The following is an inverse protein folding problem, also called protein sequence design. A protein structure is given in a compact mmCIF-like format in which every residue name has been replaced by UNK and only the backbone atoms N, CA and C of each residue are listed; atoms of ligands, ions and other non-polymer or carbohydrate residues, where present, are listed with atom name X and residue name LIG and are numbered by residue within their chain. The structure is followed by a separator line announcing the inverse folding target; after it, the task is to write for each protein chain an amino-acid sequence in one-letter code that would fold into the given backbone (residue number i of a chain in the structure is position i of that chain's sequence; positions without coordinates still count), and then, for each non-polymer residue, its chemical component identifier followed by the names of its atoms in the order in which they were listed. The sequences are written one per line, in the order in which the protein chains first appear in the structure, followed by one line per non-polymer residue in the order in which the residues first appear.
data_IF_159671400680
#
_entry.id   IF_159671400680
#
_cell.length_a   1.000
_cell.length_b   1.000
_cell.length_c   1.000
_cell.angle_alpha   90.00
_cell.angle_beta   90.00
_cell.angle_gamma   90.00
#
_symmetry.space_group_name_H-M   'P 1'
#
loop_
_entity.id
_entity.type
_entity.pdbx_description
1 polymer ?
#
# COMPACT_ATOMS: atom_id res chain seq x y z
N UNK A 1 13.96 -50.83 25.18
CA UNK A 1 13.71 -50.24 23.69
C UNK A 1 12.39 -48.93 23.92
N UNK A 2 11.43 -49.57 24.60
CA UNK A 2 10.10 -48.43 24.36
C UNK A 2 10.55 -46.99 24.95
N UNK A 3 11.66 -47.00 26.18
CA UNK A 3 12.35 -45.56 26.88
C UNK A 3 12.52 -44.90 25.91
N UNK A 4 13.51 -45.34 24.98
CA UNK A 4 14.39 -44.68 23.96
C UNK A 4 13.88 -44.24 23.28
N UNK A 5 12.82 -44.67 22.70
CA UNK A 5 12.01 -44.50 21.27
C UNK A 5 11.41 -43.20 21.94
N UNK A 6 10.63 -43.56 22.94
CA UNK A 6 9.94 -42.28 23.60
C UNK A 6 10.69 -40.97 23.90
N UNK A 7 11.97 -41.34 24.49
CA UNK A 7 12.86 -40.11 24.70
C UNK A 7 13.31 -39.59 23.37
N UNK A 8 13.34 -40.20 22.04
CA UNK A 8 14.01 -39.31 21.30
C UNK A 8 12.67 -38.98 20.22
N UNK A 9 11.36 -39.23 20.61
CA UNK A 9 10.59 -38.90 19.78
C UNK A 9 9.66 -37.49 20.90
N UNK A 10 10.37 -37.43 21.73
CA UNK A 10 10.27 -36.53 22.85
C UNK A 10 11.07 -34.96 21.95
N UNK A 11 12.04 -35.45 22.40
CA UNK A 11 13.53 -34.68 21.88
C UNK A 11 13.68 -33.84 20.90
N UNK A 12 12.69 -34.77 19.38
CA UNK A 12 12.29 -34.29 18.03
C UNK A 12 11.36 -33.54 18.11
N UNK A 13 9.94 -34.04 18.52
CA UNK A 13 8.90 -33.11 19.05
C UNK A 13 9.45 -31.69 19.61
N UNK A 14 10.45 -31.82 20.26
CA UNK A 14 10.68 -29.98 21.30
C UNK A 14 11.70 -29.62 20.42
N UNK A 15 12.44 -30.08 19.43
CA UNK A 15 13.03 -29.11 18.51
C UNK A 15 12.48 -28.94 17.20
N UNK A 16 11.51 -29.39 16.88
CA UNK A 16 10.64 -29.25 15.88
C UNK A 16 9.66 -28.16 16.20
N UNK A 17 8.91 -27.68 17.49
CA UNK A 17 7.95 -26.86 18.45
C UNK A 17 9.11 -25.70 18.68
N UNK A 18 10.47 -25.86 19.08
CA UNK A 18 11.32 -24.97 19.26
C UNK A 18 11.66 -24.41 17.75
N UNK A 19 12.26 -24.47 16.51
CA UNK A 19 11.98 -24.25 15.30
C UNK A 19 10.84 -23.65 14.55
N UNK A 20 9.66 -24.07 15.05
CA UNK A 20 8.26 -23.45 14.81
C UNK A 20 8.43 -21.96 15.37
N UNK A 21 8.41 -22.25 16.19
CA UNK A 21 8.23 -21.07 17.60
C UNK A 21 9.48 -20.01 16.93
N UNK A 22 10.61 -20.47 16.70
CA UNK A 22 11.30 -19.47 16.21
C UNK A 22 11.03 -19.07 14.91
N UNK A 23 10.71 -19.13 14.15
CA UNK A 23 10.14 -18.73 12.61
C UNK A 23 9.36 -17.98 13.24
N UNK A 24 7.97 -18.29 13.62
CA UNK A 24 6.85 -17.18 14.02
C UNK A 24 7.60 -16.24 14.35
N UNK A 25 8.73 -16.31 15.70
CA UNK A 25 9.53 -14.63 16.25
C UNK A 25 9.83 -14.28 15.28
N UNK A 26 10.21 -14.90 14.23
CA UNK A 26 11.17 -13.87 13.16
C UNK A 26 9.91 -12.90 12.25
N UNK A 27 8.34 -13.20 12.06
CA UNK A 27 7.81 -12.85 11.26
C UNK A 27 6.91 -11.94 12.31
N UNK A 28 6.56 -11.81 13.36
CA UNK A 28 5.70 -10.76 13.88
C UNK A 28 6.27 -9.57 13.46
N UNK A 29 7.98 -9.15 14.36
CA UNK A 29 8.16 -8.45 14.04
C UNK A 29 7.64 -6.90 12.54
N UNK A 30 8.36 -7.81 11.43
CA UNK A 30 7.60 -7.24 10.75
C UNK A 30 6.58 -7.04 10.17
N UNK A 31 5.47 -7.98 10.65
CA UNK A 31 3.95 -7.64 10.61
C UNK A 31 3.94 -6.43 11.77
N UNK A 32 3.94 -6.41 12.66
CA UNK A 32 4.25 -5.50 13.65
C UNK A 32 4.00 -3.69 13.45
N UNK A 33 5.31 -4.20 12.86
CA UNK A 33 6.16 -2.56 12.04
C UNK A 33 5.32 -2.21 10.92
N UNK A 34 5.15 -2.97 10.27
CA UNK A 34 3.93 -2.51 8.75
C UNK A 34 2.45 -1.88 9.48
N UNK A 35 1.85 -2.57 10.70
CA UNK A 35 0.57 -2.62 11.03
C UNK A 35 0.95 -1.24 11.90
N UNK A 36 1.88 -1.36 12.73
CA UNK A 36 2.19 0.18 13.09
C UNK A 36 2.69 1.60 12.56
N UNK A 37 2.84 1.26 11.09
CA UNK A 37 3.04 2.22 10.09
C UNK A 37 2.04 2.66 9.83
N UNK A 38 1.11 1.51 9.35
CA UNK A 38 -0.25 1.74 8.67
C UNK A 38 -1.29 2.82 9.43
N UNK A 39 -1.37 2.00 11.06
CA UNK A 39 -2.05 2.88 12.27
C UNK A 39 -1.57 4.32 12.46
N UNK A 40 -0.05 4.26 12.21
CA UNK A 40 0.19 5.89 12.89
C UNK A 40 1.63 6.18 12.24
N UNK A 41 1.48 6.69 10.40
CA UNK A 41 2.38 7.04 9.73
C UNK A 41 3.21 8.12 9.89
N UNK A 42 2.72 9.16 11.05
CA UNK A 42 3.41 10.33 11.45
C UNK A 42 4.49 10.16 12.75
N UNK A 43 4.54 9.08 13.29
CA UNK A 43 5.13 8.21 14.20
C UNK A 43 6.94 7.54 13.46
N UNK A 44 6.42 7.79 12.34
CA UNK A 44 7.84 7.07 11.07
C UNK A 44 8.48 8.33 10.51
N UNK A 45 8.05 9.46 10.49
CA UNK A 45 8.36 10.62 9.88
C UNK A 45 9.52 10.83 10.42
N UNK A 46 10.93 10.49 9.30
CA UNK A 46 12.21 10.33 9.69
C UNK A 46 12.70 9.42 9.85
N UNK A 47 12.36 8.47 10.02
CA UNK A 47 12.72 7.13 10.20
C UNK A 47 13.13 6.21 8.99
N UNK A 48 13.43 6.29 7.89
CA UNK A 48 14.07 6.28 7.00
C UNK A 48 15.42 5.19 6.95
N UNK A 49 16.32 5.75 7.83
CA UNK A 49 17.57 4.96 8.08
C UNK A 49 17.14 3.66 9.24
N UNK A 50 16.45 4.08 10.60
CA UNK A 50 15.94 3.06 11.29
C UNK A 50 15.10 1.88 10.66
N UNK A 51 14.73 2.30 9.29
CA UNK A 51 14.06 1.21 8.50
C UNK A 51 14.83 0.74 7.40
N UNK A 52 15.63 1.56 7.10
CA UNK A 52 16.82 0.92 6.02
C UNK A 52 17.72 -0.64 6.98
N UNK A 53 18.05 0.06 8.44
CA UNK A 53 19.18 -1.31 9.18
C UNK A 53 18.08 -2.97 9.64
N UNK A 54 16.73 -1.93 9.76
CA UNK A 54 15.68 -2.88 10.25
C UNK A 54 15.85 -3.96 8.41
N UNK A 55 15.44 -3.63 7.34
CA UNK A 55 14.82 -4.64 6.59
C UNK A 55 17.04 -5.17 5.69
N UNK A 56 17.33 -4.50 5.96
CA UNK A 56 19.31 -4.95 6.17
C UNK A 56 19.16 -6.34 6.83
N UNK A 57 18.66 -6.10 8.22
CA UNK A 57 18.56 -7.67 9.23
C UNK A 57 17.89 -8.62 8.82
N UNK A 58 16.69 -8.00 8.42
CA UNK A 58 15.18 -9.15 7.92
C UNK A 58 15.47 -10.11 6.84
N UNK A 59 16.55 -9.64 5.94
CA UNK A 59 17.18 -10.58 4.83
C UNK A 59 15.53 -10.89 3.74
N UNK A 60 15.80 -11.67 2.62
CA UNK A 60 14.73 -12.46 1.75
C UNK A 60 14.28 -13.73 1.93
N UNK A 61 13.34 -14.29 2.06
CA UNK A 61 13.00 -15.97 2.16
C UNK A 61 12.58 -15.97 0.55
N UNK A 62 13.06 -17.60 0.65
CA UNK A 62 12.70 -18.29 -0.44
C UNK A 62 11.25 -18.59 -0.69
N UNK A 63 11.21 -18.92 0.66
CA UNK A 63 9.33 -19.41 0.53
C UNK A 63 8.26 -18.57 0.66
N UNK A 64 7.30 -18.40 0.11
CA UNK A 64 5.96 -17.81 0.36
C UNK A 64 5.20 -17.49 1.78
N UNK A 65 5.36 -16.43 2.34
CA UNK A 65 4.57 -15.91 3.67
C UNK A 65 4.06 -15.45 3.29
N UNK A 66 2.48 -15.46 2.42
CA UNK A 66 1.57 -13.95 2.21
C UNK A 66 1.36 -12.51 3.37
N UNK A 67 1.46 -12.99 4.59
CA UNK A 67 1.92 -11.92 5.58
C UNK A 67 2.83 -11.22 5.86
N UNK A 68 4.35 -12.17 5.86
CA UNK A 68 5.10 -11.76 6.09
C UNK A 68 5.94 -10.63 4.79
N UNK A 69 5.45 -11.74 3.72
CA UNK A 69 5.68 -10.73 2.12
C UNK A 69 4.80 -9.18 1.80
N UNK A 70 3.99 -9.28 2.11
CA UNK A 70 3.13 -8.32 2.20
C UNK A 70 3.71 -7.07 3.22
N UNK A 71 3.80 -7.29 4.62
CA UNK A 71 4.37 -6.51 5.77
C UNK A 71 5.65 -6.00 5.21
N UNK A 72 6.77 -6.97 4.54
CA UNK A 72 7.87 -6.76 3.55
C UNK A 72 8.07 -5.75 2.48
N UNK A 73 7.13 -5.87 1.93
CA UNK A 73 6.10 -5.07 0.57
C UNK A 73 6.13 -3.26 1.51
N UNK A 74 5.07 -3.22 2.27
CA UNK A 74 4.54 -2.50 2.88
C UNK A 74 5.59 -1.40 3.60
N UNK A 75 6.80 -2.01 4.07
CA UNK A 75 7.97 -1.70 5.06
C UNK A 75 8.77 -1.04 3.61
N UNK A 76 9.40 -1.77 3.01
CA UNK A 76 10.27 -1.13 1.77
C UNK A 76 9.46 0.04 0.98
N UNK A 77 7.92 -0.15 0.54
CA UNK A 77 7.24 1.46 -0.21
C UNK A 77 7.41 2.40 1.21
N UNK A 78 7.22 2.44 2.00
CA UNK A 78 7.46 3.38 3.52
C UNK A 78 9.06 3.70 3.23
N UNK A 79 9.69 3.07 2.85
CA UNK A 79 11.61 3.36 3.20
C UNK A 79 11.33 4.06 1.95
N UNK A 80 10.95 3.87 0.74
CA UNK A 80 11.16 4.55 -0.35
C UNK A 80 10.50 5.81 -0.50
N UNK A 81 9.12 6.02 0.43
CA UNK A 81 8.43 7.12 0.30
C UNK A 81 9.04 8.52 1.47
N UNK A 82 9.69 7.77 2.80
CA UNK A 82 10.59 8.60 3.62
C UNK A 82 11.95 8.89 2.88
N UNK A 83 12.65 8.21 2.10
CA UNK A 83 13.72 8.54 1.51
C UNK A 83 13.47 9.81 0.19
N UNK A 84 12.46 9.68 -0.36
CA UNK A 84 11.84 10.73 -1.38
C UNK A 84 10.99 12.47 -0.50
N UNK A 85 10.99 12.36 0.93
CA UNK A 85 10.43 13.13 1.49
C UNK A 85 11.46 14.44 1.44
N UNK A 86 12.36 14.27 1.57
CA UNK A 86 13.68 15.84 1.97
C UNK A 86 13.63 16.50 0.46
N UNK A 87 13.68 17.40 0.76
CA UNK A 87 13.95 18.76 -0.57
C UNK A 87 15.10 18.20 -1.24
N UNK A 88 16.01 17.48 -0.42
CA UNK A 88 17.37 17.53 -0.92
C UNK A 88 18.20 15.84 -0.52
N UNK A 89 16.79 15.49 -0.87
CA UNK A 89 17.29 13.76 -1.42
C UNK A 89 18.02 13.44 -2.21
N UNK A 90 18.63 12.40 -2.37
CA UNK A 90 19.89 11.75 -2.85
C UNK A 90 18.81 10.72 -4.08
N UNK A 91 19.10 11.34 -5.22
CA UNK A 91 18.00 10.49 -6.02
C UNK A 91 18.36 9.17 -6.51
N UNK A 92 19.86 8.60 -6.28
CA UNK A 92 20.49 7.33 -6.46
C UNK A 92 19.92 6.54 -5.44
N UNK A 93 19.84 7.32 -4.51
CA UNK A 93 19.59 6.41 -3.26
C UNK A 93 17.76 6.04 -3.20
N UNK A 94 17.56 7.47 -3.36
CA UNK A 94 15.22 7.26 -4.01
C UNK A 94 15.09 5.70 -4.92
N UNK A 95 15.74 5.81 -5.78
CA UNK A 95 15.90 5.10 -7.14
C UNK A 95 16.11 3.45 -6.81
N UNK A 96 17.33 3.48 -5.95
CA UNK A 96 17.23 2.02 -5.67
C UNK A 96 16.47 1.68 -4.44
N UNK A 97 16.09 2.29 -3.93
CA UNK A 97 14.74 1.98 -2.43
C UNK A 97 13.39 1.57 -3.38
N UNK A 98 12.92 2.00 -4.53
CA UNK A 98 12.23 2.44 -5.48
C UNK A 98 12.12 0.71 -5.91
N UNK A 99 13.26 0.73 -6.90
CA UNK A 99 13.54 -0.64 -7.57
C UNK A 99 13.53 -2.14 -6.53
N UNK A 100 13.98 -1.60 -5.08
CA UNK A 100 14.28 -3.17 -3.97
C UNK A 100 13.02 -3.49 -3.75
N UNK A 101 12.13 -1.99 -3.72
CA UNK A 101 10.34 -2.07 -3.23
C UNK A 101 9.83 -2.66 -4.35
N UNK A 102 9.96 -2.63 -5.55
CA UNK A 102 9.29 -3.25 -6.44
C UNK A 102 9.74 -4.43 -6.36
N UNK A 103 10.79 -4.96 -6.23
CA UNK A 103 11.34 -6.32 -6.21
C UNK A 103 10.26 -6.82 -4.97
N UNK A 104 10.45 -6.53 -4.32
CA UNK A 104 9.70 -7.07 -3.50
C UNK A 104 7.79 -7.20 -3.22
N UNK A 105 7.37 -6.27 -3.68
CA UNK A 105 5.77 -6.33 -4.26
C UNK A 105 5.55 -7.24 -5.02
N UNK A 106 6.53 -7.14 -6.59
CA UNK A 106 6.66 -8.41 -7.12
C UNK A 106 6.79 -10.23 -6.74
N UNK A 107 7.48 -10.15 -5.56
CA UNK A 107 7.62 -11.60 -5.07
C UNK A 107 6.63 -11.95 -3.99
N UNK A 108 6.08 -10.36 -3.35
CA UNK A 108 4.71 -10.79 -2.25
C UNK A 108 3.18 -10.98 -3.56
N UNK A 109 3.24 -10.44 -4.67
CA UNK A 109 2.25 -10.73 -5.86
C UNK A 109 2.51 -12.26 -6.54
N UNK A 110 3.50 -12.85 -6.21
CA UNK A 110 3.53 -14.26 -6.88
C UNK A 110 3.46 -15.18 -5.62
N UNK A 111 3.33 -14.55 -4.33
CA UNK A 111 2.82 -15.37 -2.80
C UNK A 111 1.45 -15.48 -2.89
N UNK A 112 0.98 -14.16 -2.95
CA UNK A 112 -0.55 -13.99 -3.16
C UNK A 112 -1.45 -12.81 -3.96
N UNK A 113 -1.52 -13.61 -5.10
CA UNK A 113 -1.91 -12.69 -6.76
C UNK A 113 -2.92 -11.73 -6.54
N UNK A 114 -4.22 -12.29 -5.33
CA UNK A 114 -5.08 -11.95 -4.69
C UNK A 114 -5.07 -10.68 -4.21
N UNK A 115 -4.07 -9.95 -3.64
CA UNK A 115 -4.25 -8.77 -2.88
C UNK A 115 -3.79 -7.59 -3.55
N UNK A 116 -5.31 -6.93 -3.74
CA UNK A 116 -5.51 -6.01 -4.07
C UNK A 116 -4.50 -4.56 -4.06
N UNK A 117 -4.43 -4.96 -2.09
CA UNK A 117 -3.46 -3.46 -2.04
C UNK A 117 -1.90 -3.33 -2.23
N UNK A 118 -1.09 -4.57 -2.76
CA UNK A 118 -0.20 -4.83 -3.53
C UNK A 118 0.11 -4.79 -4.46
N UNK A 119 -0.71 -4.67 -5.21
CA UNK A 119 -1.35 -4.68 -7.19
C UNK A 119 -1.13 -2.86 -6.54
N UNK A 120 -1.88 -2.17 -5.78
CA UNK A 120 -1.95 -0.53 -5.31
C UNK A 120 -0.29 -0.13 -5.49
N UNK A 121 0.26 -0.88 -4.05
CA UNK A 121 1.71 -0.85 -4.48
C UNK A 121 3.13 -1.00 -5.78
N UNK A 122 1.82 -1.63 -6.38
CA UNK A 122 2.87 -2.34 -7.69
C UNK A 122 3.04 -0.89 -8.58
N UNK A 123 1.75 -0.51 -8.76
CA UNK A 123 1.00 0.38 -9.85
C UNK A 123 1.93 2.04 -9.16
N UNK A 124 2.23 2.38 -7.63
CA UNK A 124 3.03 3.21 -7.70
C UNK A 124 4.14 3.47 -7.84
N UNK A 125 4.76 2.35 -7.45
CA UNK A 125 6.23 2.14 -7.36
C UNK A 125 6.60 2.18 -9.39
N UNK A 126 5.84 1.45 -10.11
CA UNK A 126 6.03 1.52 -10.98
C UNK A 126 5.94 2.51 -12.33
N UNK A 127 4.69 3.52 -11.97
CA UNK A 127 4.65 4.83 -11.71
C UNK A 127 5.68 5.86 -11.66
N UNK A 128 6.56 5.80 -10.42
CA UNK A 128 7.42 6.29 -9.86
C UNK A 128 9.30 5.70 -10.75
N UNK A 129 8.88 5.03 -10.41
CA UNK A 129 10.71 4.55 -11.64
C UNK A 129 9.88 4.33 -13.49
N UNK A 130 8.77 5.03 -13.77
CA UNK A 130 8.58 5.55 -15.03
C UNK A 130 8.58 4.34 -16.23
N UNK A 131 7.81 3.46 -15.30
CA UNK A 131 7.82 2.38 -15.89
C UNK A 131 6.39 2.70 -17.32
N UNK A 132 6.45 1.65 -18.47
CA UNK A 132 5.32 1.74 -19.19
C UNK A 132 3.67 2.15 -18.55
N UNK A 133 3.21 3.13 -19.22
CA UNK A 133 1.56 3.70 -18.99
C UNK A 133 0.65 2.60 -19.29
N UNK A 134 1.02 1.16 -19.54
CA UNK A 134 0.20 0.10 -19.95
C UNK A 134 0.73 -0.80 -18.34
N UNK A 135 1.75 -0.80 -18.45
CA UNK A 135 2.38 -1.47 -16.85
C UNK A 135 1.42 -1.09 -15.56
N UNK A 136 1.67 0.10 -15.31
CA UNK A 136 0.88 1.10 -14.43
C UNK A 136 -0.84 0.74 -14.35
N UNK A 137 -1.13 0.92 -15.56
CA UNK A 137 -2.74 0.70 -15.63
C UNK A 137 -3.05 -0.37 -15.34
N UNK A 138 -1.96 -1.50 -15.90
CA UNK A 138 -2.80 -2.74 -15.17
C UNK A 138 -2.43 -2.92 -14.01
N UNK A 139 -2.25 -2.83 -13.16
CA UNK A 139 -1.21 -2.70 -12.00
C UNK A 139 -2.49 -2.45 -10.81
N UNK A 140 -2.86 -1.13 -11.46
CA UNK A 140 -4.17 -0.32 -11.07
C UNK A 140 -5.66 -0.83 -10.98
N UNK A 141 -5.59 -1.29 -12.49
CA UNK A 141 -7.28 -2.38 -12.43
C UNK A 141 -6.72 -3.73 -11.79
N UNK A 142 -5.60 -4.71 -11.63
CA UNK A 142 -6.25 -5.18 -10.90
C UNK A 142 -6.27 -5.12 -9.47
N UNK A 143 -5.87 -4.18 -8.97
CA UNK A 143 -6.18 -3.33 -7.46
C UNK A 143 -7.27 -3.08 -7.16
N UNK A 144 -8.31 -2.71 -8.20
CA UNK A 144 -9.61 -2.31 -8.14
C UNK A 144 -10.49 -3.52 -8.17
N UNK A 145 -10.29 -4.48 -9.58
CA UNK A 145 -10.96 -5.39 -9.53
C UNK A 145 -11.10 -6.55 -8.16
N UNK A 146 -9.82 -6.99 -7.51
CA UNK A 146 -9.75 -7.42 -5.98
C UNK A 146 -10.29 -6.81 -5.04
N UNK A 147 -9.14 -5.36 -4.97
CA UNK A 147 -10.21 -5.15 -3.68
C UNK A 147 -10.63 -3.31 -4.21
N UNK A 148 -12.20 -3.43 -4.53
CA UNK A 148 -13.05 -2.45 -4.76
C UNK A 148 -13.47 -1.49 -3.45
N UNK A 149 -13.89 -2.48 -2.06
CA UNK A 149 -14.31 -1.67 -1.22
C UNK A 149 -13.81 -1.91 -0.18
N UNK A 150 -12.46 -2.12 -0.22
CA UNK A 150 -11.42 -2.13 1.48
C UNK A 150 -11.23 -0.20 1.09
N UNK A 151 -11.81 0.37 2.07
CA UNK A 151 -11.39 2.03 2.09
C UNK A 151 -10.48 2.52 2.22
N UNK A 152 -9.02 1.96 3.13
CA UNK A 152 -8.16 2.23 3.08
C UNK A 152 -6.92 1.82 1.34
N UNK A 153 -7.12 1.13 0.59
CA UNK A 153 -6.94 0.93 -0.95
C UNK A 153 -7.93 1.64 -1.57
N UNK A 154 -8.86 1.66 -1.37
CA UNK A 154 -9.69 2.84 -1.78
C UNK A 154 -9.43 4.29 -2.00
N UNK A 155 -8.72 5.03 -0.90
CA UNK A 155 -8.74 6.48 -0.45
C UNK A 155 -7.27 6.30 -0.83
N UNK A 156 -6.51 5.26 -0.98
CA UNK A 156 -4.99 5.40 -1.44
C UNK A 156 -4.88 5.67 -3.01
N UNK A 157 -5.56 4.98 -3.49
CA UNK A 157 -6.04 4.68 -4.96
C UNK A 157 -6.25 6.09 -5.74
N UNK A 158 -7.30 6.44 -4.79
CA UNK A 158 -7.83 7.86 -5.26
C UNK A 158 -6.86 8.88 -5.45
N UNK A 159 -6.21 9.04 -4.25
CA UNK A 159 -5.22 9.71 -3.80
C UNK A 159 -3.98 9.82 -5.27
N UNK A 160 -3.22 7.97 -5.36
CA UNK A 160 -2.75 8.03 -6.78
C UNK A 160 -3.27 8.45 -7.36
N UNK A 161 -4.08 8.40 -8.12
CA UNK A 161 -4.52 8.18 -9.53
C UNK A 161 -5.07 9.58 -9.46
N UNK A 162 -5.56 10.20 -8.66
CA UNK A 162 -5.37 12.37 -8.24
C UNK A 162 -4.23 12.52 -8.83
N UNK A 163 -3.14 12.33 -8.40
CA UNK A 163 -1.85 13.06 -8.56
C UNK A 163 -1.44 12.69 -9.88
N UNK A 164 -1.80 11.28 -10.53
CA UNK A 164 -1.61 11.04 -12.58
C UNK A 164 -2.20 11.60 -12.89
N UNK A 165 -3.22 12.81 -12.65
CA UNK A 165 -3.91 13.59 -13.66
C UNK A 165 -3.73 14.50 -14.78
N UNK A 166 -3.77 14.44 -15.55
CA UNK A 166 -2.99 15.24 -16.86
C UNK A 166 -2.06 14.49 -17.51
N UNK A 167 -1.31 12.93 -17.40
CA UNK A 167 -0.27 12.44 -17.39
C UNK A 167 -0.87 11.27 -18.53
N UNK A 168 -1.81 11.22 -19.13
CA UNK A 168 -2.42 10.26 -20.24
C UNK A 168 -2.72 9.09 -20.38
N UNK A 169 -2.56 8.40 -18.72
CA UNK A 169 -2.84 7.35 -18.49
C UNK A 169 -4.14 6.64 -18.88
N UNK A 170 -3.95 5.46 -19.74
CA UNK A 170 -5.25 4.83 -20.55
C UNK A 170 -6.12 4.56 -18.97
N UNK A 171 -7.08 4.52 -19.37
CA UNK A 171 -8.31 3.93 -18.29
C UNK A 171 -8.30 4.08 -16.76
N UNK A 172 -7.42 5.58 -16.56
CA UNK A 172 -6.99 5.98 -14.86
C UNK A 172 -8.37 6.88 -14.60
N UNK A 173 -8.82 7.21 -15.61
CA UNK A 173 -10.43 8.47 -15.50
C UNK A 173 -11.79 7.37 -14.74
N UNK A 174 -11.57 5.70 -15.57
CA UNK A 174 -13.19 5.34 -15.49
C UNK A 174 -12.73 4.46 -13.90
N UNK A 175 -11.66 4.29 -13.59
CA UNK A 175 -11.27 3.58 -11.91
C UNK A 175 -11.14 4.95 -11.02
N UNK A 176 -10.99 6.01 -11.14
CA UNK A 176 -11.31 7.15 -10.25
C UNK A 176 -12.62 7.30 -9.95
N UNK A 177 -13.59 7.44 -11.10
CA UNK A 177 -14.80 8.18 -10.91
C UNK A 177 -15.37 6.73 -10.38
N UNK A 178 -14.85 5.61 -10.41
CA UNK A 178 -15.91 4.29 -9.87
C UNK A 178 -15.50 3.95 -8.28
N UNK A 179 -14.30 4.93 -7.97
CA UNK A 179 -13.44 4.77 -6.64
C UNK A 179 -14.67 5.50 -6.01
N UNK A 180 -14.23 6.54 -6.36
CA UNK A 180 -14.92 7.90 -5.97
C UNK A 180 -16.35 8.02 -5.60
N UNK A 181 -16.96 7.29 -6.65
CA UNK A 181 -19.08 6.84 -6.33
C UNK A 181 -18.80 6.17 -5.17
N UNK A 182 -17.87 4.64 -5.21
CA UNK A 182 -17.77 4.14 -4.30
C UNK A 182 -17.54 4.61 -3.09
N UNK A 183 -16.75 5.12 -2.71
CA UNK A 183 -16.82 6.19 -1.47
C UNK A 183 -17.66 7.11 -0.79
N UNK A 184 -18.09 7.94 -2.30
CA UNK A 184 -19.02 8.41 -1.76
C UNK A 184 -20.67 7.76 -1.46
N UNK A 185 -20.63 6.64 -1.66
CA UNK A 185 -22.02 5.69 -1.60
C UNK A 185 -21.57 4.94 -0.51
N UNK A 186 -20.69 4.89 -0.15
CA UNK A 186 -20.36 3.54 0.98
C UNK A 186 -19.27 4.09 2.06
N UNK A 187 -18.33 4.92 2.01
CA UNK A 187 -17.63 5.75 2.75
C UNK A 187 -17.78 6.44 3.53
N UNK A 188 -17.17 6.38 4.97
CA UNK A 188 -17.86 7.60 6.23
C UNK A 188 -17.47 9.11 5.61
N UNK A 189 -17.64 9.82 6.63
CA UNK A 189 -18.27 11.31 5.75
C UNK A 189 -16.48 11.97 5.85
N UNK A 190 -16.04 11.40 7.36
CA UNK A 190 -14.82 11.69 7.65
C UNK A 190 -13.40 10.97 6.44
N UNK A 191 -13.75 9.90 5.72
CA UNK A 191 -13.04 9.35 4.57
C UNK A 191 -13.10 10.82 3.30
N UNK A 192 -14.41 10.67 3.41
CA UNK A 192 -14.55 11.64 1.78
C UNK A 192 -14.06 13.19 2.48
N UNK A 193 -14.08 13.48 3.72
CA UNK A 193 -13.41 15.03 3.84
C UNK A 193 -12.21 14.73 3.78
N UNK A 194 -11.56 13.49 4.02
CA UNK A 194 -10.01 13.54 3.57
C UNK A 194 -9.28 13.15 2.21
N UNK A 195 -10.35 12.85 1.31
CA UNK A 195 -9.82 12.61 0.08
C UNK A 195 -10.15 13.84 -0.89
N UNK A 196 -11.07 14.74 -0.42
CA UNK A 196 -11.64 16.05 -0.57
C UNK A 196 -10.42 16.78 -0.65
N UNK A 197 -9.69 16.80 0.58
CA UNK A 197 -8.74 17.68 1.00
C UNK A 197 -7.45 17.27 0.58
N UNK A 198 -7.03 16.54 0.06
CA UNK A 198 -6.19 16.10 -0.44
C UNK A 198 -5.63 15.60 -1.74
N UNK A 199 -6.62 16.31 -2.44
CA UNK A 199 -6.44 15.81 -4.30
C UNK A 199 -6.15 16.93 -4.45
N UNK A 200 -5.55 17.16 -5.58
CA UNK A 200 -4.66 18.17 -6.31
C UNK A 200 -6.31 18.85 -7.70
N UNK A 201 -5.75 20.34 -7.84
CA UNK A 201 -6.98 21.07 -7.96
C UNK A 201 -7.44 20.16 -9.31
N UNK A 202 -7.07 19.77 -10.55
CA UNK A 202 -7.55 18.85 -11.69
C UNK A 202 -8.48 17.85 -11.17
N UNK A 203 -8.10 17.16 -10.34
CA UNK A 203 -8.89 16.03 -9.37
C UNK A 203 -9.83 16.55 -8.72
N UNK A 204 -9.93 17.70 -7.95
CA UNK A 204 -11.08 18.08 -7.18
C UNK A 204 -11.84 18.51 -7.90
N UNK A 205 -11.93 19.21 -9.20
CA UNK A 205 -12.74 19.84 -9.75
C UNK A 205 -13.25 18.00 -10.68
N UNK A 206 -13.12 17.09 -10.87
CA UNK A 206 -13.63 16.24 -11.16
C UNK A 206 -14.59 15.28 -10.04
N UNK A 207 -14.66 15.42 -9.11
CA UNK A 207 -15.46 15.17 -7.84
C UNK A 207 -16.71 16.04 -8.41
N UNK A 208 -16.64 17.26 -8.71
CA UNK A 208 -17.59 18.24 -8.81
C UNK A 208 -18.56 17.81 -10.13
N UNK A 209 -18.10 17.04 -10.52
CA UNK A 209 -18.92 16.94 -12.06
C UNK A 209 -19.69 15.48 -11.72
N UNK A 210 -19.56 14.94 -10.92
CA UNK A 210 -20.13 13.37 -10.40
C UNK A 210 -21.13 13.29 -10.49
N UNK A 211 -21.95 12.23 -10.96
CA UNK A 211 -23.29 12.07 -11.30
C UNK A 211 -23.40 11.90 -9.47
N UNK A 212 -24.53 12.71 -9.06
CA UNK A 212 -25.04 12.89 -8.00
C UNK A 212 -26.23 12.03 -7.31
N UNK A 213 -26.82 11.39 -8.52
CA UNK A 213 -27.77 10.83 -8.21
C UNK A 213 -27.66 9.46 -6.99
N UNK A 214 -28.99 9.14 -6.27
CA UNK A 214 -28.80 8.66 -5.02
C UNK A 214 -27.60 8.74 -4.00
N UNK A 215 -26.69 10.02 -3.96
CA UNK A 215 -25.68 9.92 -3.04
C UNK A 215 -26.78 11.72 -2.14
N UNK A 216 -26.68 11.04 -0.61
CA UNK A 216 -27.17 11.90 0.22
C UNK A 216 -26.59 13.18 0.47
N UNK A 217 -27.66 14.88 0.45
CA UNK A 217 -27.33 15.68 0.64
C UNK A 217 -26.24 16.20 1.21
N UNK A 218 -26.35 15.62 2.37
CA UNK A 218 -24.70 15.97 3.18
C UNK A 218 -23.46 15.83 2.70
N UNK A 219 -23.25 14.76 1.64
CA UNK A 219 -21.99 13.91 1.23
C UNK A 219 -22.22 14.87 0.25
N UNK A 220 -23.25 15.17 -0.84
CA UNK A 220 -23.30 15.51 -2.25
C UNK A 220 -22.45 17.60 -1.80
N UNK A 221 -23.10 18.00 -1.02
CA UNK A 221 -22.21 19.27 -0.38
C UNK A 221 -20.40 19.20 0.28
N UNK A 222 -20.01 18.52 0.76
CA UNK A 222 -18.53 18.22 0.42
C UNK A 222 -18.31 18.25 -1.02
N UNK A 223 -18.90 17.15 -1.42
CA UNK A 223 -18.03 17.04 -3.12
C UNK A 223 -18.35 18.61 -3.78
N UNK A 224 -19.20 18.84 -3.95
CA UNK A 224 -18.99 20.54 -4.28
C UNK A 224 -18.24 21.72 -3.72
N UNK A 225 -17.81 21.77 -2.58
CA UNK A 225 -17.57 21.94 -2.08
C UNK A 225 -15.75 21.73 -2.15
N UNK A 226 -15.18 20.60 -2.33
CA UNK A 226 -13.94 20.12 -2.78
C UNK A 226 -12.84 21.26 -3.57
N UNK A 227 -12.15 21.69 -3.35
CA UNK A 227 -11.05 22.52 -3.82
C UNK A 227 -11.62 24.26 -4.15
N UNK A 228 -12.46 24.67 -3.00
CA UNK A 228 -12.78 25.90 -2.63
C UNK A 228 -11.63 26.50 -1.95
N UNK A 229 -11.23 25.36 -0.99
CA UNK A 229 -10.15 25.63 -0.17
C UNK A 229 -8.75 25.61 0.14
N UNK A 230 -8.06 25.24 -1.23
CA UNK A 230 -6.97 25.23 -1.74
C UNK A 230 -6.34 26.67 -2.63
N UNK A 231 -7.35 27.14 -2.52
CA UNK A 231 -6.44 28.79 -3.29
C UNK A 231 -6.63 29.93 -2.00
N UNK A 232 -6.53 29.52 -0.98
CA UNK A 232 -6.07 30.94 0.10
C UNK A 232 -4.65 30.57 0.55
#
# INVERSE_FOLDING_TARGET
MLRIIFAVLAVGLALLCAFLFAEVRRDVPAISAAGDLMARPRLWRNSADLLEGYLASVGSRKDCDPRFDRSLAILELARADLLAAPSNADPTRVRIAQETALTRVRHALRCAPQDGATWLYAAMLEAALGEPPTTVARSLELSALITPYDAAVLMQRIRFVGSLQGRGLPGVEAIFERDLLTLAKWGCLADLEAVAGALPPPAAALMRIMPMAGIEPRRRKIIQNAGRTSGG
#
